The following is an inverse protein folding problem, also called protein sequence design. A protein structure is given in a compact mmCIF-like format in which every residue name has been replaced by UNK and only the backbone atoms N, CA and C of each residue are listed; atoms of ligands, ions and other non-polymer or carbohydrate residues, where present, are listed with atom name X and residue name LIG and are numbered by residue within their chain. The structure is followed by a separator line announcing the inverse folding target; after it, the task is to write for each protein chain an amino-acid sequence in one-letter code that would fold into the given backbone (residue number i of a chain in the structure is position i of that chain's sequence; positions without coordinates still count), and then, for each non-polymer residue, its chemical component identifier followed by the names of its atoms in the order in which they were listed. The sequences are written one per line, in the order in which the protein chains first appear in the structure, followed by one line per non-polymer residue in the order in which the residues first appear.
data_IF_648396680317
#
_entry.id   IF_648396680317
#
_cell.length_a   1.000
_cell.length_b   1.000
_cell.length_c   1.000
_cell.angle_alpha   90.00
_cell.angle_beta   90.00
_cell.angle_gamma   90.00
#
_symmetry.space_group_name_H-M   'P 1'
#
loop_
_entity.id
_entity.type
_entity.pdbx_description
1 polymer ?
#
# COMPACT_ATOMS: atom_id res chain seq x y z
N UNK A 1 -12.17 -7.34 -21.47
CA UNK A 1 -11.05 -8.36 -21.00
C UNK A 1 -11.44 -8.04 -20.10
N UNK A 2 -10.34 -7.61 -18.79
CA UNK A 2 -10.74 -7.09 -17.20
C UNK A 2 -10.07 -5.96 -17.07
N UNK A 3 -11.64 -4.91 -16.53
CA UNK A 3 -11.80 -3.65 -16.37
C UNK A 3 -10.77 -3.15 -15.36
N UNK A 4 -10.21 -1.93 -15.02
CA UNK A 4 -9.78 -1.63 -14.45
C UNK A 4 -10.40 -0.90 -12.97
N UNK A 5 -10.50 -1.57 -11.89
CA UNK A 5 -10.88 -0.78 -10.94
C UNK A 5 -10.97 0.68 -10.64
N UNK A 6 -9.81 1.41 -11.16
CA UNK A 6 -9.40 2.49 -10.95
C UNK A 6 -9.23 3.68 -11.98
N UNK A 7 -8.73 2.85 -12.94
CA UNK A 7 -9.06 3.69 -14.14
C UNK A 7 -9.61 3.58 -15.21
N UNK A 8 -10.57 1.99 -15.21
CA UNK A 8 -11.65 1.91 -16.06
C UNK A 8 -11.38 1.30 -17.25
N UNK A 9 -9.87 1.49 -17.35
CA UNK A 9 -9.74 0.89 -19.08
C UNK A 9 -9.81 -0.66 -18.99
N UNK A 10 -9.94 -0.95 -20.07
CA UNK A 10 -10.17 -2.39 -20.47
C UNK A 10 -9.32 -2.77 -21.31
N UNK A 11 -8.64 -3.58 -20.47
CA UNK A 11 -7.07 -4.29 -21.04
C UNK A 11 -6.61 -5.66 -20.94
N UNK A 12 -5.85 -6.20 -22.04
CA UNK A 12 -5.64 -7.21 -22.30
C UNK A 12 -4.36 -8.37 -20.84
N UNK A 13 -3.77 -7.18 -20.67
CA UNK A 13 -2.76 -7.08 -19.88
C UNK A 13 -3.25 -7.11 -18.44
N UNK A 14 -4.34 -7.02 -18.16
CA UNK A 14 -5.13 -7.18 -16.65
C UNK A 14 -4.77 -7.80 -16.03
N UNK A 15 -4.49 -7.89 -14.70
CA UNK A 15 -4.51 -8.57 -13.53
C UNK A 15 -5.08 -8.67 -12.18
N UNK A 16 -5.17 -9.52 -11.67
CA UNK A 16 -5.66 -9.58 -10.17
C UNK A 16 -4.99 -9.52 -9.19
N UNK A 17 -5.11 -8.93 -8.31
CA UNK A 17 -4.50 -8.56 -6.86
C UNK A 17 -5.34 -9.52 -5.76
N UNK A 18 -4.81 -10.66 -4.92
CA UNK A 18 -6.09 -11.47 -4.32
C UNK A 18 -5.35 -11.31 -2.87
N UNK A 19 -5.79 -9.98 -1.89
CA UNK A 19 -5.62 -9.50 -0.88
C UNK A 19 -6.82 -8.44 -0.06
N UNK A 20 -6.33 -8.26 1.24
CA UNK A 20 -7.67 -7.43 2.05
C UNK A 20 -8.81 -7.89 2.25
N UNK A 21 -8.87 -8.89 1.59
CA UNK A 21 -10.15 -9.97 1.76
C UNK A 21 -11.24 -9.89 0.69
N UNK A 22 -10.61 -9.65 -0.67
CA UNK A 22 -11.07 -9.26 -1.98
C UNK A 22 -10.22 -9.54 -2.79
N UNK A 23 -10.78 -9.43 -4.15
CA UNK A 23 -9.67 -10.20 -5.23
C UNK A 23 -10.37 -8.54 -6.06
N UNK A 24 -9.12 -7.95 -6.18
CA UNK A 24 -9.14 -6.33 -7.23
C UNK A 24 -8.32 -6.72 -8.55
N UNK A 25 -8.97 -6.36 -9.03
CA UNK A 25 -8.73 -5.98 -10.94
C UNK A 25 -8.16 -4.63 -11.49
N UNK A 26 -6.58 -4.77 -11.82
CA UNK A 26 -5.73 -3.39 -12.67
C UNK A 26 -5.16 -3.80 -13.50
N UNK A 27 -5.15 -2.55 -14.38
CA UNK A 27 -4.44 -2.30 -15.48
C UNK A 27 -2.88 -2.83 -15.34
N UNK A 28 -2.38 -1.54 -14.33
CA UNK A 28 -1.09 -1.70 -14.00
C UNK A 28 -0.88 -1.61 -11.96
N UNK A 29 0.65 -1.59 -12.31
CA UNK A 29 0.73 -1.45 -10.77
C UNK A 29 0.93 -0.27 -10.13
N UNK A 30 0.65 1.07 -11.16
CA UNK A 30 0.00 2.17 -10.15
C UNK A 30 -0.87 2.50 -10.01
N UNK A 31 -1.70 1.95 -10.56
CA UNK A 31 -3.09 1.70 -10.35
C UNK A 31 -3.45 0.86 -9.16
N UNK A 32 -3.00 -0.25 -8.77
CA UNK A 32 -2.67 -1.27 -8.07
C UNK A 32 -2.48 -0.51 -6.51
N UNK A 33 -1.27 0.26 -6.49
CA UNK A 33 -0.59 1.10 -5.40
C UNK A 33 -1.47 2.47 -5.25
N UNK A 34 -1.99 2.94 -5.96
CA UNK A 34 -2.74 4.13 -5.82
C UNK A 34 -3.78 3.50 -5.04
N UNK A 35 -4.59 2.11 -5.18
CA UNK A 35 -5.80 1.94 -4.72
C UNK A 35 -5.52 1.50 -3.22
N UNK A 36 -4.70 0.22 -3.28
CA UNK A 36 -4.36 -0.26 -2.26
C UNK A 36 -3.10 -0.24 -1.15
N UNK A 37 -2.35 0.65 -1.93
CA UNK A 37 -1.10 0.79 -0.47
C UNK A 37 -1.76 1.94 0.64
N UNK A 38 -1.50 1.39 1.91
CA UNK A 38 -1.34 2.03 2.87
C UNK A 38 -0.71 3.60 2.97
N UNK A 39 -1.27 4.12 3.86
CA UNK A 39 -0.87 5.70 3.65
C UNK A 39 -0.06 6.00 4.81
N UNK A 40 1.40 5.90 4.93
CA UNK A 40 2.15 6.69 6.09
C UNK A 40 1.38 7.64 6.72
N UNK A 41 1.29 7.69 8.28
CA UNK A 41 0.42 8.68 9.39
C UNK A 41 1.59 9.82 9.20
N UNK A 42 2.42 9.75 9.45
CA UNK A 42 3.60 10.64 9.35
C UNK A 42 4.01 11.63 7.74
N UNK A 43 4.17 10.99 7.21
CA UNK A 43 4.90 11.55 5.92
C UNK A 43 3.94 11.48 5.12
N UNK A 44 2.92 11.00 4.51
CA UNK A 44 1.68 10.71 3.75
C UNK A 44 2.34 9.95 2.50
N UNK A 45 3.64 9.52 1.84
CA UNK A 45 3.57 8.47 1.18
C UNK A 45 2.43 7.40 1.18
N UNK A 46 2.70 7.07 0.00
CA UNK A 46 2.10 5.75 -0.35
C UNK A 46 3.49 4.27 0.48
N UNK A 47 2.86 3.28 1.01
CA UNK A 47 3.68 2.56 1.58
C UNK A 47 3.79 1.42 0.39
N UNK A 48 4.27 1.27 0.02
CA UNK A 48 4.71 0.40 -1.51
C UNK A 48 5.92 -1.04 -1.22
N UNK A 49 6.60 -0.64 0.06
CA UNK A 49 7.69 -1.59 0.70
C UNK A 49 7.30 -1.87 2.07
N UNK A 50 7.92 -2.66 2.55
CA UNK A 50 7.96 -3.07 4.11
C UNK A 50 7.52 -2.23 4.83
N UNK A 51 6.49 -1.58 4.96
CA UNK A 51 6.15 -0.30 6.34
C UNK A 51 6.15 -0.99 7.91
N UNK A 52 5.31 -0.58 8.74
CA UNK A 52 5.22 -1.03 9.90
C UNK A 52 4.12 -0.69 10.34
N UNK A 53 3.55 -1.65 11.24
CA UNK A 53 1.89 -1.35 12.10
C UNK A 53 2.79 -0.82 13.27
N UNK A 54 1.48 0.00 13.83
CA UNK A 54 1.60 -0.15 15.38
C UNK A 54 0.93 0.20 16.00
N UNK A 55 0.37 -0.56 17.24
CA UNK A 55 -1.13 -0.29 17.58
C UNK A 55 -2.23 -0.03 16.37
N UNK A 56 -2.33 -0.36 15.18
CA UNK A 56 -3.12 -0.36 13.86
C UNK A 56 -2.93 1.32 13.24
N UNK A 57 -1.80 2.07 13.84
CA UNK A 57 -1.01 2.93 13.02
C UNK A 57 -0.11 2.40 11.84
N UNK A 58 -0.26 2.71 10.69
CA UNK A 58 0.47 2.80 9.60
C UNK A 58 1.76 3.78 9.61
N UNK A 59 2.97 3.47 9.24
CA UNK A 59 4.20 4.41 9.21
C UNK A 59 5.21 3.41 7.76
N UNK A 60 5.90 4.33 6.89
CA UNK A 60 6.80 3.70 5.89
C UNK A 60 8.03 3.54 6.30
N UNK A 61 7.99 3.16 7.90
CA UNK A 61 8.91 2.92 8.23
C UNK A 61 9.55 3.19 9.99
N UNK A 62 10.76 2.78 10.31
CA UNK A 62 11.04 3.22 11.83
C UNK A 62 10.86 4.76 11.85
N UNK A 63 11.92 5.59 11.07
CA UNK A 63 11.83 6.54 11.62
C UNK A 63 10.84 6.83 11.62
N UNK A 64 9.78 7.55 10.71
CA UNK A 64 8.43 7.60 10.57
C UNK A 64 7.94 7.33 12.17
N UNK A 65 7.59 6.64 12.31
CA UNK A 65 7.13 5.84 13.44
C UNK A 65 7.63 6.44 14.86
N UNK A 66 8.94 6.23 15.10
CA UNK A 66 9.59 7.24 15.83
C UNK A 66 9.57 8.54 16.46
N UNK A 67 9.30 9.24 14.56
CA UNK A 67 8.86 10.52 15.00
C UNK A 67 7.27 10.97 15.36
N UNK A 68 6.48 9.90 15.25
CA UNK A 68 5.77 9.87 16.39
C UNK A 68 4.92 9.68 17.30
N UNK A 69 6.48 9.11 17.80
CA UNK A 69 6.46 8.84 19.71
C UNK A 69 6.58 7.00 20.06
N UNK A 70 6.18 6.44 18.51
CA UNK A 70 6.55 5.04 18.51
C UNK A 70 8.17 4.95 19.22
N UNK A 71 8.10 3.42 19.97
CA UNK A 71 9.56 3.52 20.35
C UNK A 71 10.15 1.42 20.37
N UNK A 72 11.02 0.96 20.28
CA UNK A 72 11.42 -0.19 20.00
C UNK A 72 11.13 -0.73 18.58
N UNK A 73 10.98 0.08 17.28
CA UNK A 73 10.59 -0.05 16.12
C UNK A 73 12.17 -0.06 15.54
N UNK A 74 12.48 -1.39 14.59
CA UNK A 74 13.77 -1.48 13.76
C UNK A 74 13.51 -1.69 12.20
N UNK A 75 13.53 -0.99 11.40
CA UNK A 75 13.45 -1.60 9.92
C UNK A 75 14.18 -2.87 9.93
N UNK A 76 13.52 -3.63 8.86
CA UNK A 76 14.25 -4.78 8.52
C UNK A 76 15.02 -4.47 7.13
N UNK A 77 16.36 -4.95 7.00
CA UNK A 77 17.01 -4.42 5.98
C UNK A 77 17.11 -6.27 5.07
#
# INVERSE_FOLDING_TARGET
MARCEVCGNDYGMSFEVHAQGAVHVFDCFSCAIHRMAPICEHCRCRIVGQGVEVDGHWYCGAHCSRAEGKVGIVDKV
#
